data_IF_113378392856
#
_entry.id   IF_113378392856
#
_cell.length_a   1.000
_cell.length_b   1.000
_cell.length_c   1.000
_cell.angle_alpha   90.00
_cell.angle_beta   90.00
_cell.angle_gamma   90.00
#
_symmetry.space_group_name_H-M   'P 1'
#
loop_
_entity.id
_entity.type
_entity.pdbx_description
1 polymer ?
#
# COMPACT_ATOMS: atom_id res chain seq x y z
N UNK A 1 -12.52 -12.19 13.96
CA UNK A 1 -11.65 -12.72 13.76
C UNK A 1 -11.70 -13.93 13.74
N UNK A 2 -12.97 -14.51 14.49
CA UNK A 2 -13.28 -15.95 14.85
C UNK A 2 -13.91 -16.40 12.87
N UNK A 3 -14.66 -15.95 12.44
CA UNK A 3 -15.03 -16.13 11.23
C UNK A 3 -14.37 -16.49 10.18
N UNK A 4 -12.91 -15.48 9.59
CA UNK A 4 -11.52 -15.49 9.15
C UNK A 4 -10.82 -16.63 8.84
N UNK A 5 -10.68 -17.17 10.78
CA UNK A 5 -10.14 -18.05 11.06
C UNK A 5 -10.44 -19.50 10.89
N UNK A 6 -12.18 -19.65 10.39
CA UNK A 6 -12.84 -21.12 10.00
C UNK A 6 -12.37 -20.82 8.41
N UNK A 7 -12.11 -19.77 7.73
CA UNK A 7 -12.23 -20.28 6.10
C UNK A 7 -10.34 -21.20 6.38
N UNK A 8 -9.58 -20.68 7.43
CA UNK A 8 -8.50 -21.08 7.14
C UNK A 8 -8.40 -22.68 7.33
N UNK A 9 -9.44 -22.90 8.79
CA UNK A 9 -9.53 -24.28 8.89
C UNK A 9 -10.45 -25.29 7.87
N UNK A 10 -11.04 -24.50 7.23
CA UNK A 10 -12.25 -24.96 5.98
C UNK A 10 -11.16 -24.88 4.72
N UNK A 11 -9.55 -24.81 4.79
CA UNK A 11 -9.10 -25.00 3.59
C UNK A 11 -9.37 -23.80 2.65
N UNK A 12 -10.08 -23.27 2.98
CA UNK A 12 -10.62 -21.93 1.60
C UNK A 12 -9.37 -20.68 1.68
N UNK A 13 -8.82 -20.39 2.58
CA UNK A 13 -7.53 -19.38 2.58
C UNK A 13 -6.63 -20.39 3.31
N UNK A 14 -5.36 -20.06 2.60
CA UNK A 14 -3.77 -20.50 3.39
C UNK A 14 -3.34 -19.55 4.63
N UNK A 15 -3.76 -18.14 4.25
CA UNK A 15 -3.89 -17.39 5.40
C UNK A 15 -4.24 -16.25 5.46
N UNK A 16 -4.43 -15.45 6.72
CA UNK A 16 -5.68 -14.12 6.99
C UNK A 16 -5.06 -12.78 7.21
N UNK A 17 -5.15 -12.10 6.73
CA UNK A 17 -4.90 -10.78 7.74
C UNK A 17 -5.88 -9.34 7.20
N UNK A 18 -5.54 -7.89 7.39
CA UNK A 18 -6.22 -7.08 7.72
C UNK A 18 -5.67 -6.34 6.47
N UNK A 19 -6.86 -5.10 6.28
CA UNK A 19 -6.76 -4.26 5.48
C UNK A 19 -7.67 -2.77 5.96
N UNK A 20 -6.84 -1.44 5.93
CA UNK A 20 -6.85 -0.12 6.17
C UNK A 20 -7.70 -0.10 7.68
N UNK A 21 -6.78 -0.69 8.31
CA UNK A 21 -6.95 -0.97 10.35
C UNK A 21 -5.96 -0.14 10.96
N UNK A 22 -6.20 0.54 11.98
CA UNK A 22 -5.48 1.88 12.54
C UNK A 22 -4.73 0.73 13.53
N UNK A 23 -3.30 0.91 14.31
CA UNK A 23 -2.36 -0.01 15.22
C UNK A 23 -3.33 -0.37 16.29
N UNK A 24 -4.06 0.54 17.15
CA UNK A 24 -5.79 -0.12 18.29
C UNK A 24 -6.19 -1.17 17.78
N UNK A 25 -6.85 -1.24 16.43
CA UNK A 25 -7.75 -2.28 15.77
C UNK A 25 -6.56 -3.63 15.44
N UNK A 26 -5.46 -2.78 14.78
CA UNK A 26 -4.76 -4.26 15.01
C UNK A 26 -4.23 -4.80 16.15
N UNK A 27 -3.94 -4.03 16.96
CA UNK A 27 -3.44 -4.57 18.58
C UNK A 27 -4.82 -5.10 19.02
N UNK A 28 -6.17 -4.99 19.03
CA UNK A 28 -7.26 -5.72 19.14
C UNK A 28 -7.79 -7.03 18.42
N UNK A 29 -7.08 -6.83 17.30
CA UNK A 29 -7.67 -7.91 16.60
C UNK A 29 -6.46 -8.92 17.06
N UNK A 30 -5.30 -8.79 16.95
CA UNK A 30 -3.99 -9.84 17.19
C UNK A 30 -4.09 -10.49 18.74
N UNK A 31 -4.74 -9.67 19.51
CA UNK A 31 -4.87 -9.88 21.09
C UNK A 31 -5.65 -11.13 21.00
N UNK A 32 -6.76 -11.40 20.38
CA UNK A 32 -8.09 -12.06 20.31
C UNK A 32 -7.86 -12.86 19.55
N UNK A 33 -7.47 -13.05 18.46
CA UNK A 33 -7.11 -13.77 17.54
C UNK A 33 -6.31 -15.39 17.81
N UNK A 34 -7.03 -16.15 17.64
CA UNK A 34 -5.94 -17.81 17.53
C UNK A 34 -5.00 -17.92 16.12
N UNK A 35 -5.67 -17.48 14.89
CA UNK A 35 -4.60 -17.48 14.21
C UNK A 35 -4.24 -16.18 14.05
N UNK A 36 -3.06 -15.77 14.18
CA UNK A 36 -2.78 -14.31 14.31
C UNK A 36 -2.69 -13.68 12.95
N UNK A 37 -3.03 -12.59 12.21
CA UNK A 37 -3.20 -12.12 10.76
C UNK A 37 -1.66 -11.79 10.77
N UNK A 38 -1.48 -12.03 9.44
CA UNK A 38 -0.28 -12.42 8.25
C UNK A 38 0.63 -10.86 8.05
N UNK A 39 -0.64 -10.41 7.68
CA UNK A 39 -0.31 -8.69 6.70
C UNK A 39 -1.53 -8.18 7.10
N UNK A 40 -1.01 -6.71 7.16
CA UNK A 40 -1.62 -5.55 7.04
C UNK A 40 -1.59 -4.92 5.77
N UNK A 41 -2.46 -5.16 4.88
CA UNK A 41 -2.69 -3.92 3.78
C UNK A 41 -3.06 -2.17 3.65
N UNK A 42 -2.51 -0.91 3.52
CA UNK A 42 -2.76 0.25 3.65
C UNK A 42 -1.91 1.07 2.93
N UNK A 43 -2.69 2.10 3.09
CA UNK A 43 -2.05 2.95 1.70
C UNK A 43 -0.89 3.54 1.95
N UNK A 44 -0.13 3.52 1.01
CA UNK A 44 1.26 3.85 1.75
C UNK A 44 2.13 4.10 0.13
N UNK A 45 2.29 5.47 0.60
CA UNK A 45 3.79 5.88 -0.93
C UNK A 45 4.63 6.72 0.07
N UNK A 46 5.53 7.21 -0.96
CA UNK A 46 6.79 8.69 -0.47
C UNK A 46 5.72 9.91 0.36
N UNK A 47 4.75 9.94 -0.07
CA UNK A 47 4.26 11.37 0.54
C UNK A 47 3.07 10.88 1.52
N UNK A 48 3.40 9.67 2.12
CA UNK A 48 2.22 9.16 2.97
C UNK A 48 2.88 7.31 3.69
N UNK A 49 4.27 7.94 3.99
CA UNK A 49 4.97 6.67 4.45
C UNK A 49 4.55 5.50 5.50
N UNK A 50 3.52 6.49 6.80
CA UNK A 50 2.98 5.66 7.94
C UNK A 50 4.30 4.92 8.94
N UNK A 51 5.66 5.52 8.87
CA UNK A 51 6.20 4.87 9.79
C UNK A 51 5.75 4.30 10.63
N UNK A 52 4.76 4.61 11.60
CA UNK A 52 4.30 4.46 13.24
C UNK A 52 3.75 2.65 13.36
N UNK A 53 2.90 3.05 11.99
CA UNK A 53 2.37 1.34 11.79
C UNK A 53 3.19 0.48 11.21
N UNK A 54 4.06 0.93 10.31
CA UNK A 54 5.07 -0.29 9.96
C UNK A 54 5.49 -0.72 10.78
N UNK A 55 6.22 -0.09 11.60
CA UNK A 55 7.11 0.03 13.01
C UNK A 55 6.59 -1.67 13.56
N UNK A 56 5.05 -0.73 13.69
CA UNK A 56 3.96 -1.78 14.90
C UNK A 56 4.17 -2.66 14.60
N UNK A 57 3.26 -3.42 12.71
CA UNK A 57 3.40 -4.52 12.79
C UNK A 57 4.61 -5.64 12.03
N UNK A 58 5.48 -4.63 12.64
CA UNK A 58 6.55 -5.72 12.30
C UNK A 58 7.33 -6.09 13.55
N UNK A 59 7.16 -5.27 14.27
CA UNK A 59 7.22 -5.98 15.75
C UNK A 59 6.50 -7.09 16.22
N UNK A 60 5.24 -7.05 15.54
CA UNK A 60 4.42 -8.34 15.56
C UNK A 60 4.37 -9.27 14.86
N UNK A 61 5.87 -9.28 13.98
CA UNK A 61 6.05 -10.39 13.14
C UNK A 61 4.79 -10.14 11.83
N UNK A 62 4.17 -9.36 11.80
CA UNK A 62 3.38 -8.83 10.62
C UNK A 62 3.67 -8.16 9.36
N UNK A 63 3.67 -8.60 7.89
CA UNK A 63 3.79 -7.77 6.95
C UNK A 63 2.60 -6.67 6.62
N UNK A 64 3.57 -6.11 6.20
CA UNK A 64 2.88 -5.07 5.12
C UNK A 64 2.48 -5.12 3.85
N UNK A 65 1.64 -4.52 3.43
CA UNK A 65 1.74 -4.21 1.71
C UNK A 65 1.38 -3.02 1.69
N UNK A 66 2.09 -2.12 0.64
CA UNK A 66 1.64 -0.99 0.37
C UNK A 66 0.68 -0.94 -0.96
N UNK A 67 -0.69 -0.43 -0.87
CA UNK A 67 -1.43 0.04 -1.78
C UNK A 67 -1.31 1.31 -2.38
N UNK A 68 -1.52 1.63 -3.48
CA UNK A 68 -1.54 2.83 -3.92
C UNK A 68 0.08 3.30 -3.88
N UNK A 69 1.35 2.32 -4.33
CA UNK A 69 2.26 3.24 -4.19
C UNK A 69 2.70 4.05 -4.67
N UNK A 70 2.23 4.38 -5.68
CA UNK A 70 2.80 5.34 -6.90
C UNK A 70 1.72 6.54 -6.61
N UNK A 71 0.69 6.77 -5.39
CA UNK A 71 -0.16 7.54 -5.64
C UNK A 71 -1.25 7.28 -6.54
N UNK A 72 -2.19 7.92 -6.29
CA UNK A 72 -3.36 8.05 -7.10
C UNK A 72 -3.59 9.31 -8.06
N UNK A 73 -3.28 9.21 -9.24
CA UNK A 73 -3.43 10.67 -10.62
C UNK A 73 -4.21 10.99 -10.71
N UNK A 74 -5.70 10.25 -10.11
CA UNK A 74 -6.81 10.87 -10.59
C UNK A 74 -8.11 10.28 -9.67
N UNK A 75 -7.45 10.70 -8.24
CA UNK A 75 -8.49 10.76 -6.94
C UNK A 75 -9.67 11.64 -7.59
N UNK A 76 -9.75 12.75 -8.32
CA UNK A 76 -10.54 13.44 -8.84
C UNK A 76 -11.65 12.61 -9.74
N UNK A 77 -11.18 11.49 -10.53
CA UNK A 77 -12.08 10.87 -11.70
C UNK A 77 -12.78 9.29 -10.86
N UNK A 78 -11.81 9.22 -10.31
CA UNK A 78 -12.17 8.06 -8.94
C UNK A 78 -13.09 8.45 -8.14
N UNK A 79 -13.16 9.61 -7.94
CA UNK A 79 -14.43 10.16 -6.41
C UNK A 79 -15.33 10.67 -7.60
N UNK A 80 -16.06 10.91 -8.54
CA UNK A 80 -16.31 11.04 -9.67
C UNK A 80 -17.19 9.99 -10.13
N UNK A 81 -16.68 8.55 -10.12
CA UNK A 81 -17.07 7.83 -10.76
C UNK A 81 -17.67 6.79 -9.52
N UNK A 82 -17.37 6.81 -8.45
CA UNK A 82 -17.82 6.65 -7.76
C UNK A 82 -18.93 7.21 -6.52
N UNK A 83 -19.43 8.06 -7.26
CA UNK A 83 -20.32 9.12 -7.14
C UNK A 83 -19.99 9.82 -5.34
N UNK A 84 -18.77 10.01 -4.91
CA UNK A 84 -18.35 10.35 -3.80
C UNK A 84 -17.85 12.11 -3.91
N UNK A 85 -17.97 12.44 -5.51
CA UNK A 85 -17.39 14.04 -5.61
C UNK A 85 -17.84 15.14 -5.40
N UNK A 86 -18.24 14.85 -3.58
CA UNK A 86 -18.74 16.03 -3.32
C UNK A 86 -17.58 16.04 -2.22
N UNK A 87 -16.84 17.99 -2.74
CA UNK A 87 -15.87 18.38 -1.92
C UNK A 87 -14.52 18.34 -1.59
N UNK A 88 -14.00 17.40 -2.60
CA UNK A 88 -12.48 16.97 -2.16
C UNK A 88 -11.46 18.63 -2.89
N UNK A 89 -11.15 18.83 -1.60
CA UNK A 89 -10.43 20.35 -1.52
C UNK A 89 -9.21 20.20 -2.78
N UNK A 90 -9.17 21.49 -4.01
CA UNK A 90 -8.38 21.35 -4.92
C UNK A 90 -6.51 21.23 -4.07
N UNK A 91 -6.42 20.39 -3.32
CA UNK A 91 -5.39 19.75 -2.65
C UNK A 91 -4.21 19.72 -4.28
N UNK A 92 -3.46 20.39 -4.15
CA UNK A 92 -2.50 20.16 -5.18
C UNK A 92 -1.38 19.40 -4.57
N UNK A 93 -2.12 18.41 -4.97
CA UNK A 93 -1.56 16.82 -4.67
C UNK A 93 0.02 16.97 -5.63
N UNK A 94 0.96 17.32 -4.98
CA UNK A 94 2.22 16.98 -5.99
C UNK A 94 2.14 14.92 -6.78
N UNK A 95 1.80 14.63 -7.56
CA UNK A 95 1.41 13.54 -7.93
C UNK A 95 2.93 12.84 -7.92
N UNK A 96 3.61 11.59 -6.99
CA UNK A 96 4.69 11.26 -6.80
C UNK A 96 5.57 11.14 -7.86
N UNK A 97 5.18 10.67 -9.09
CA UNK A 97 5.45 10.46 -10.47
C UNK A 97 6.31 11.81 -10.93
N UNK A 98 5.62 12.97 -10.54
CA UNK A 98 5.33 14.35 -11.30
C UNK A 98 6.93 14.98 -10.67
N UNK A 99 7.06 14.47 -9.02
CA UNK A 99 7.87 15.15 -8.38
C UNK A 99 9.49 15.20 -8.72
N UNK A 100 9.74 16.93 -8.62
CA UNK A 100 10.70 17.02 -9.34
C UNK A 100 12.39 16.29 -8.65
N UNK A 101 12.17 16.08 -7.26
CA UNK A 101 13.07 15.04 -6.86
C UNK A 101 13.10 13.44 -7.50
N UNK A 102 11.83 13.15 -7.37
CA UNK A 102 11.91 11.47 -7.64
C UNK A 102 12.48 11.89 -9.01
N UNK A 103 12.39 12.34 -10.11
CA UNK A 103 12.38 12.74 -11.38
C UNK A 103 13.79 12.38 -11.46
N UNK A 104 14.47 13.53 -10.62
CA UNK A 104 16.15 14.12 -10.18
C UNK A 104 16.53 12.45 -10.29
N UNK A 105 16.11 12.35 -9.14
CA UNK A 105 16.71 10.37 -8.80
C UNK A 105 16.75 9.37 -10.13
N UNK A 106 15.45 9.18 -10.49
CA UNK A 106 15.62 8.59 -11.78
C UNK A 106 16.46 8.68 -12.99
N UNK A 107 16.80 9.95 -12.96
CA UNK A 107 17.65 10.29 -13.73
C UNK A 107 19.04 9.84 -13.91
N UNK A 108 19.56 10.31 -12.26
CA UNK A 108 20.76 9.66 -11.57
C UNK A 108 20.65 8.24 -11.99
N UNK A 109 19.89 7.15 -11.50
CA UNK A 109 19.66 6.15 -11.51
C UNK A 109 19.58 4.98 -13.36
N UNK A 110 19.22 6.29 -14.14
CA UNK A 110 18.61 5.35 -15.29
C UNK A 110 17.17 4.85 -15.08
N UNK A 111 16.72 5.33 -14.56
CA UNK A 111 15.80 4.63 -14.18
C UNK A 111 14.02 5.52 -14.20
N UNK A 112 13.01 4.48 -14.43
CA UNK A 112 11.87 5.89 -14.32
C UNK A 112 11.26 5.96 -12.80
N UNK A 113 10.70 6.90 -12.73
CA UNK A 113 10.30 7.70 -11.46
C UNK A 113 9.27 6.07 -10.41
N UNK A 114 8.37 5.53 -11.60
CA UNK A 114 7.84 4.22 -10.88
C UNK A 114 8.74 3.61 -9.92
N UNK A 115 9.99 2.70 -10.70
CA UNK A 115 10.84 1.86 -10.68
C UNK A 115 11.68 2.91 -9.25
N UNK A 116 11.51 4.31 -8.91
CA UNK A 116 12.43 4.99 -8.37
C UNK A 116 11.49 5.01 -6.60
N UNK A 117 10.38 4.89 -6.89
CA UNK A 117 9.13 4.83 -6.14
C UNK A 117 8.63 3.66 -5.40
N UNK A 118 8.64 2.49 -5.69
CA UNK A 118 8.40 1.33 -5.60
C UNK A 118 9.25 0.88 -5.54
N UNK A 119 10.89 0.87 -5.36
CA UNK A 119 12.32 0.54 -4.56
C UNK A 119 12.19 1.24 -3.02
N UNK A 120 12.17 2.53 -3.06
CA UNK A 120 12.33 3.40 -2.17
C UNK A 120 11.17 2.33 -1.00
N UNK A 121 10.07 1.72 -1.14
CA UNK A 121 9.40 1.34 -0.45
C UNK A 121 9.37 -0.34 -0.47
N UNK A 122 9.96 -0.86 -1.09
CA UNK A 122 10.76 -2.70 -1.21
C UNK A 122 11.76 -2.47 -0.03
N UNK A 123 12.71 -1.29 -0.52
CA UNK A 123 13.89 -1.36 0.37
C UNK A 123 13.94 -1.36 1.72
N UNK A 124 12.34 -0.94 2.14
CA UNK A 124 11.52 -0.64 3.63
C UNK A 124 10.96 -1.63 4.11
N UNK A 125 11.48 -2.66 3.29
CA UNK A 125 11.25 -4.27 3.71
C UNK A 125 9.38 -4.38 3.81
N UNK A 126 8.76 -3.83 3.22
CA UNK A 126 7.46 -3.34 2.64
C UNK A 126 6.99 -4.08 1.39
N UNK A 127 5.68 -4.94 1.26
CA UNK A 127 5.64 -5.75 -0.54
C UNK A 127 4.72 -4.24 -1.11
N UNK A 128 4.99 -4.19 -2.17
CA UNK A 128 4.03 -3.17 -2.64
C UNK A 128 3.32 -4.02 -4.23
N UNK A 129 2.05 -3.09 -4.71
CA UNK A 129 1.15 -4.09 -5.79
C UNK A 129 0.22 -2.90 -6.61
N UNK A 130 1.37 -2.37 -7.44
CA UNK A 130 1.27 -1.39 -8.35
C UNK A 130 0.16 -1.64 -9.27
N UNK A 131 -0.95 -1.29 -9.73
CA UNK A 131 -2.25 -0.95 -10.38
C UNK A 131 -1.39 -1.01 -12.00
N UNK A 132 -1.44 -1.68 -13.11
CA UNK A 132 -1.49 -1.10 -14.36
C UNK A 132 -2.42 -2.20 -15.31
N UNK A 133 -3.17 -1.81 -16.72
CA UNK A 133 -3.33 -2.20 -17.45
C UNK A 133 -2.42 -1.75 -18.66
N UNK A 134 -1.61 -1.18 -18.59
CA UNK A 134 -0.47 -1.29 -20.06
C UNK A 134 0.75 -1.85 -19.32
N UNK A 135 0.85 -3.15 -20.38
CA UNK A 135 1.97 -4.18 -20.25
C UNK A 135 2.99 -3.38 -20.57
N UNK A 136 3.84 -2.30 -20.82
CA UNK A 136 4.63 -1.70 -20.78
C UNK A 136 5.02 -1.75 -19.62
N UNK A 137 4.16 -0.62 -18.94
CA UNK A 137 4.09 -0.66 -17.38
C UNK A 137 4.38 -1.46 -16.34
N UNK A 138 3.39 -2.60 -16.68
CA UNK A 138 3.51 -4.23 -15.68
C UNK A 138 4.97 -4.52 -15.26
N UNK A 139 5.76 -4.69 -17.32
CA UNK A 139 6.86 -5.10 -17.53
C UNK A 139 8.00 -4.10 -16.88
N UNK A 140 7.57 -2.75 -16.79
CA UNK A 140 9.09 -1.85 -16.12
C UNK A 140 8.43 -1.79 -14.41
N UNK A 141 7.15 -1.98 -13.82
CA UNK A 141 7.22 -2.19 -12.26
C UNK A 141 7.87 -3.34 -11.82
N UNK A 142 8.12 -4.53 -12.76
CA UNK A 142 8.70 -5.87 -11.90
C UNK A 142 10.29 -5.44 -12.17
N UNK A 143 11.07 -5.05 -12.83
CA UNK A 143 12.14 -4.48 -13.51
C UNK A 143 12.86 -3.66 -12.55
#
# INVERSE_FOLDING_TARGET
SQAMEAQVDAGRAKSIGLSNFNARQVKRVWQSARIKPVMLQIELHVFFEQREIVTFCKALDMEVTAYAPLGCPDIGSVARRIGRARHLPALKMTYPLEDPLVKKIAKKHNRTPAQVLLRHTIQRGIIVIPKSSDPTRIRDNFN
#
